data_IF_556758333899
#
_entry.id   IF_556758333899
#
_cell.length_a   1.000
_cell.length_b   1.000
_cell.length_c   1.000
_cell.angle_alpha   90.00
_cell.angle_beta   90.00
_cell.angle_gamma   90.00
#
_symmetry.space_group_name_H-M   'P 1'
#
loop_
_entity.id
_entity.type
_entity.pdbx_description
1 polymer ?
#
# COMPACT_ATOMS: atom_id res chain seq x y z
N UNK A 1 -4.39 27.10 -20.22
CA UNK A 1 -4.91 26.33 -21.24
C UNK A 1 -5.72 27.22 -22.27
N UNK A 2 -6.95 27.98 -22.01
CA UNK A 2 -8.04 28.52 -22.03
C UNK A 2 -8.20 29.48 -23.67
N UNK A 3 -6.81 29.68 -23.53
CA UNK A 3 -6.53 30.48 -25.11
C UNK A 3 -6.33 30.41 -26.56
N UNK A 4 -6.11 28.83 -26.76
CA UNK A 4 -5.68 28.63 -27.64
C UNK A 4 -6.57 27.69 -28.75
N UNK A 5 -7.66 27.42 -27.63
CA UNK A 5 -9.09 26.46 -28.27
C UNK A 5 -9.64 27.24 -29.07
N UNK A 6 -9.80 28.23 -28.80
CA UNK A 6 -10.47 29.72 -29.45
C UNK A 6 -10.72 29.65 -31.17
N UNK A 7 -9.79 28.96 -32.04
CA UNK A 7 -9.64 28.63 -33.36
C UNK A 7 -10.36 27.46 -33.88
N UNK A 8 -11.16 26.59 -32.92
CA UNK A 8 -11.53 25.23 -33.41
C UNK A 8 -12.97 25.54 -32.58
N UNK A 9 -14.24 24.89 -33.46
CA UNK A 9 -15.27 24.66 -33.18
C UNK A 9 -15.43 23.11 -31.93
N UNK A 10 -15.41 23.92 -30.59
CA UNK A 10 -15.17 22.47 -29.55
C UNK A 10 -16.46 22.15 -29.00
N UNK A 11 -16.67 20.61 -29.34
CA UNK A 11 -17.63 19.82 -28.71
C UNK A 11 -17.60 19.25 -27.35
N UNK A 12 -17.80 20.13 -26.70
CA UNK A 12 -16.97 18.97 -24.54
C UNK A 12 -18.27 18.16 -24.30
N UNK A 13 -17.80 17.13 -24.59
CA UNK A 13 -18.49 15.98 -24.02
C UNK A 13 -17.83 15.18 -22.97
N UNK A 14 -18.85 14.93 -21.93
CA UNK A 14 -18.33 14.18 -20.36
C UNK A 14 -18.21 12.84 -20.60
N UNK A 15 -17.31 12.26 -20.12
CA UNK A 15 -17.18 10.78 -20.62
C UNK A 15 -17.10 10.47 -18.80
N UNK A 16 -17.75 9.57 -18.65
CA UNK A 16 -16.89 8.91 -17.19
C UNK A 16 -15.65 8.20 -17.27
N UNK A 17 -15.13 8.00 -16.15
CA UNK A 17 -14.14 7.27 -16.08
C UNK A 17 -13.37 6.00 -16.24
N UNK A 18 -14.53 5.25 -16.64
CA UNK A 18 -14.64 4.10 -17.22
C UNK A 18 -14.56 4.01 -18.81
N UNK A 19 -14.82 4.67 -19.32
CA UNK A 19 -14.97 4.52 -20.46
C UNK A 19 -13.68 5.63 -21.29
N UNK A 20 -12.78 6.19 -20.28
CA UNK A 20 -11.80 7.30 -20.81
C UNK A 20 -10.55 6.28 -20.93
N UNK A 21 -10.55 5.40 -21.79
CA UNK A 21 -9.75 4.46 -21.97
C UNK A 21 -7.91 5.00 -22.63
N UNK A 22 -8.45 5.79 -23.18
CA UNK A 22 -6.97 6.49 -23.88
C UNK A 22 -6.24 7.19 -22.39
N UNK A 23 -6.50 7.57 -21.50
CA UNK A 23 -6.15 8.19 -20.09
C UNK A 23 -5.16 7.38 -19.64
N UNK A 24 -5.88 6.06 -19.43
CA UNK A 24 -6.12 5.05 -18.06
C UNK A 24 -4.15 4.27 -18.89
N UNK A 25 -4.06 4.57 -20.30
CA UNK A 25 -2.66 3.84 -20.20
C UNK A 25 -1.46 4.84 -19.91
N UNK A 26 -1.78 6.30 -19.59
CA UNK A 26 -1.05 6.85 -19.22
C UNK A 26 -0.34 6.73 -17.45
N UNK A 27 -1.56 6.57 -16.35
CA UNK A 27 -1.83 6.17 -14.90
C UNK A 27 -0.86 4.84 -14.69
N UNK A 28 -0.61 3.75 -15.66
CA UNK A 28 -0.04 2.94 -15.07
C UNK A 28 1.21 2.74 -15.46
N UNK A 29 2.23 3.98 -15.71
CA UNK A 29 3.50 3.78 -15.88
C UNK A 29 3.96 3.83 -14.30
N UNK A 30 4.55 2.91 -13.58
CA UNK A 30 4.93 3.41 -12.04
C UNK A 30 6.21 3.69 -12.46
N UNK A 31 7.06 4.82 -11.35
CA UNK A 31 8.21 5.45 -11.71
C UNK A 31 8.71 4.42 -10.59
N UNK A 32 9.82 3.94 -10.41
CA UNK A 32 10.08 2.94 -9.28
C UNK A 32 10.77 3.93 -7.90
N UNK A 33 9.89 3.94 -6.75
CA UNK A 33 9.99 4.51 -5.64
C UNK A 33 11.48 4.80 -5.26
N UNK A 34 12.06 5.98 -5.32
CA UNK A 34 13.14 6.09 -4.58
C UNK A 34 13.07 5.92 -3.00
N UNK A 35 13.31 4.95 -2.22
CA UNK A 35 13.41 5.50 -1.15
C UNK A 35 14.64 6.67 -0.40
N UNK A 36 13.93 8.27 -0.39
CA UNK A 36 14.44 9.15 0.09
C UNK A 36 14.34 8.89 1.45
N UNK A 37 15.54 8.47 2.25
CA UNK A 37 15.74 8.47 3.50
C UNK A 37 15.63 10.04 4.25
N UNK A 38 14.39 10.49 4.91
CA UNK A 38 14.45 11.78 5.64
C UNK A 38 15.28 12.58 5.99
N UNK A 39 16.34 13.25 5.41
CA UNK A 39 18.03 14.35 5.79
C UNK A 39 18.01 14.14 7.67
N UNK A 40 16.48 15.17 7.59
CA UNK A 40 16.16 15.70 8.50
C UNK A 40 16.36 14.53 10.20
N UNK A 41 15.56 13.74 9.77
CA UNK A 41 15.41 12.49 10.88
C UNK A 41 17.04 12.22 11.15
N UNK A 42 17.69 11.45 9.96
CA UNK A 42 18.78 11.17 10.03
C UNK A 42 19.85 12.32 11.14
N UNK A 43 19.83 13.16 10.74
CA UNK A 43 20.37 14.67 11.20
C UNK A 43 20.01 14.59 13.08
N UNK A 44 18.90 14.22 13.36
CA UNK A 44 18.68 14.18 14.68
C UNK A 44 18.98 13.28 15.53
N UNK A 45 18.78 11.72 14.50
CA UNK A 45 19.25 10.91 15.57
C UNK A 45 20.79 10.97 16.01
N UNK A 46 21.70 11.55 14.84
CA UNK A 46 23.17 11.47 15.35
C UNK A 46 23.40 12.78 16.32
N UNK A 47 22.99 13.75 16.33
CA UNK A 47 22.83 14.42 17.38
C UNK A 47 22.81 13.94 18.90
N UNK A 48 21.82 13.16 18.99
CA UNK A 48 21.04 12.75 20.40
C UNK A 48 21.96 11.70 20.50
N UNK A 49 22.67 10.99 19.73
CA UNK A 49 23.58 9.73 20.03
C UNK A 49 25.18 10.44 21.15
N UNK A 50 25.35 11.16 20.02
CA UNK A 50 26.39 12.17 20.67
C UNK A 50 26.63 12.51 21.31
N UNK A 51 25.60 13.55 21.86
CA UNK A 51 25.25 14.31 22.70
C UNK A 51 24.88 13.13 24.42
N UNK A 52 24.42 12.09 24.07
CA UNK A 52 24.15 11.23 25.62
C UNK A 52 25.31 11.47 26.58
N UNK A 53 25.02 11.74 28.06
CA UNK A 53 26.01 11.67 29.04
C UNK A 53 26.31 10.49 29.45
N UNK A 54 26.85 9.78 28.59
CA UNK A 54 27.21 8.16 28.71
C UNK A 54 28.59 8.08 27.85
N UNK A 55 29.03 7.31 28.55
CA UNK A 55 30.85 7.25 28.31
C UNK A 55 31.05 5.88 27.30
N UNK A 56 31.89 5.96 26.02
CA UNK A 56 31.71 4.85 25.39
C UNK A 56 31.80 3.97 25.73
N UNK A 57 32.81 3.31 26.77
CA UNK A 57 33.10 2.20 27.44
C UNK A 57 31.36 1.54 28.25
N UNK A 58 30.51 2.23 28.81
CA UNK A 58 28.95 1.90 29.37
C UNK A 58 27.98 1.88 28.15
N UNK A 59 28.16 2.10 27.04
CA UNK A 59 27.16 1.72 26.06
C UNK A 59 27.58 0.71 25.15
N UNK A 60 29.17 0.37 25.52
CA UNK A 60 29.37 -1.31 24.51
C UNK A 60 28.75 -2.00 25.82
N UNK A 61 29.00 -1.89 26.79
CA UNK A 61 28.34 -2.66 28.07
C UNK A 61 26.53 -2.96 28.13
N UNK A 62 26.17 -1.78 27.73
CA UNK A 62 24.66 -1.98 27.49
C UNK A 62 23.97 -2.55 26.37
N UNK A 63 24.96 -2.84 25.10
CA UNK A 63 24.62 -2.95 24.54
C UNK A 63 24.78 -4.67 24.27
N UNK A 64 25.67 -5.18 25.21
CA UNK A 64 26.28 -6.48 25.21
C UNK A 64 25.18 -6.96 26.27
N UNK A 65 24.85 -6.29 27.16
CA UNK A 65 23.89 -6.66 28.43
C UNK A 65 22.28 -7.07 27.62
N UNK A 66 21.88 -5.90 26.69
CA UNK A 66 20.58 -5.72 26.05
C UNK A 66 20.54 -6.83 24.96
N UNK A 67 22.11 -7.71 24.26
CA UNK A 67 21.96 -8.74 23.43
C UNK A 67 22.10 -10.01 24.27
N UNK A 68 22.38 -10.19 25.54
CA UNK A 68 22.02 -11.19 26.15
C UNK A 68 20.76 -11.50 26.71
N UNK A 69 20.05 -10.23 26.86
CA UNK A 69 18.63 -10.58 27.60
C UNK A 69 17.32 -10.99 26.69
N UNK A 70 17.19 -12.00 27.73
CA UNK A 70 16.45 -12.87 26.30
C UNK A 70 14.81 -12.45 26.17
N UNK A 71 14.41 -11.26 26.69
CA UNK A 71 13.05 -9.84 26.73
C UNK A 71 13.40 -9.16 25.62
N UNK A 72 14.67 -8.24 25.51
CA UNK A 72 15.46 -7.64 24.56
C UNK A 72 15.61 -7.65 23.61
N UNK A 73 15.97 -9.35 23.18
CA UNK A 73 16.30 -10.18 21.87
C UNK A 73 14.90 -10.14 21.29
N UNK A 74 13.78 -10.50 22.22
CA UNK A 74 12.83 -11.03 21.47
C UNK A 74 12.04 -9.38 21.12
N UNK A 75 11.87 -8.54 22.13
CA UNK A 75 11.92 -7.18 21.51
C UNK A 75 12.68 -6.66 20.55
N UNK A 76 13.47 -6.77 20.42
CA UNK A 76 14.22 -6.59 19.01
C UNK A 76 13.97 -6.93 17.28
N UNK A 77 13.73 -8.08 17.89
CA UNK A 77 13.39 -9.41 16.94
C UNK A 77 11.58 -8.64 16.63
N UNK A 78 10.46 -8.15 17.02
CA UNK A 78 9.51 -7.48 16.97
C UNK A 78 9.62 -5.92 16.41
N UNK A 79 10.46 -5.14 17.14
CA UNK A 79 10.27 -4.37 16.32
C UNK A 79 11.21 -4.11 15.42
N UNK A 80 12.42 -4.88 14.93
CA UNK A 80 13.14 -5.22 13.33
C UNK A 80 11.75 -5.68 12.36
N UNK A 81 11.09 -6.43 13.06
CA UNK A 81 9.98 -7.53 11.94
C UNK A 81 8.56 -6.46 11.90
N UNK A 82 8.55 -5.63 12.59
CA UNK A 82 7.19 -4.84 13.01
C UNK A 82 5.89 -5.23 13.78
N UNK A 83 5.91 -4.15 14.70
CA UNK A 83 4.89 -4.33 15.51
C UNK A 83 3.83 -5.50 15.65
N UNK A 84 3.83 -6.64 15.43
CA UNK A 84 2.49 -7.56 15.42
C UNK A 84 2.29 -7.84 16.29
N UNK A 85 1.11 -8.24 17.02
CA UNK A 85 0.48 -8.92 18.00
C UNK A 85 0.00 -10.28 18.24
N UNK A 86 1.48 -11.10 18.99
CA UNK A 86 1.00 -12.70 19.25
C UNK A 86 -0.40 -13.01 19.35
N UNK A 87 -1.21 -13.52 18.55
CA UNK A 87 -2.52 -13.71 18.65
C UNK A 87 -2.53 -15.47 19.38
N UNK A 88 -3.18 -15.28 20.56
CA UNK A 88 -3.39 -16.64 20.98
C UNK A 88 -4.16 -17.98 20.29
N UNK A 89 -4.19 -19.17 20.35
CA UNK A 89 -5.25 -19.84 20.08
C UNK A 89 -6.35 -19.88 19.60
N UNK A 90 -6.92 -19.41 21.22
CA UNK A 90 -8.12 -19.41 21.28
C UNK A 90 -8.74 -18.36 20.92
N UNK A 91 -8.53 -17.08 20.47
CA UNK A 91 -8.37 -16.02 20.13
C UNK A 91 -8.62 -15.73 18.48
N UNK A 92 -7.64 -16.60 17.92
CA UNK A 92 -7.71 -16.52 16.59
C UNK A 92 -8.81 -16.69 15.85
N UNK A 93 -10.00 -17.57 16.34
CA UNK A 93 -11.10 -17.58 15.58
C UNK A 93 -11.76 -16.06 15.96
N UNK A 94 -11.97 -15.16 16.83
CA UNK A 94 -12.56 -14.09 17.05
C UNK A 94 -11.97 -13.00 16.16
N UNK A 95 -10.51 -12.97 15.81
CA UNK A 95 -9.85 -12.17 15.33
C UNK A 95 -9.75 -12.33 14.03
N UNK A 96 -9.89 -13.58 13.02
CA UNK A 96 -10.07 -13.77 11.94
C UNK A 96 -11.66 -13.15 11.67
N UNK A 97 -12.30 -13.30 12.30
CA UNK A 97 -14.31 -12.94 12.44
C UNK A 97 -13.67 -10.94 11.87
N UNK A 98 -13.32 -10.60 12.94
CA UNK A 98 -12.79 -8.57 12.57
C UNK A 98 -12.48 -8.84 11.65
N UNK A 99 -11.27 -9.49 11.17
CA UNK A 99 -10.62 -9.09 9.74
C UNK A 99 -11.12 -9.40 8.86
N UNK A 100 -12.55 -10.35 8.27
CA UNK A 100 -13.37 -10.69 7.43
C UNK A 100 -14.15 -9.61 7.68
N UNK A 101 -14.59 -8.72 8.56
CA UNK A 101 -16.27 -8.19 9.07
C UNK A 101 -16.44 -7.26 7.62
N UNK A 102 -15.24 -6.53 6.91
CA UNK A 102 -15.42 -5.86 5.97
C UNK A 102 -15.99 -6.14 4.07
N UNK A 103 -15.42 -7.22 4.18
CA UNK A 103 -15.76 -8.79 3.65
C UNK A 103 -14.53 -8.34 2.15
N UNK A 104 -13.57 -7.85 3.01
CA UNK A 104 -12.37 -7.43 2.39
C UNK A 104 -11.25 -8.45 1.55
N UNK A 105 -10.80 -8.52 0.20
CA UNK A 105 -10.75 -9.30 -0.74
C UNK A 105 -9.66 -9.65 0.09
N UNK A 106 -8.98 -11.10 -0.05
CA UNK A 106 -7.98 -12.02 -0.07
C UNK A 106 -6.83 -11.05 0.39
N UNK A 107 -6.39 -10.63 -0.62
CA UNK A 107 -4.75 -9.83 -0.12
C UNK A 107 -4.91 -8.62 0.66
N UNK A 108 -5.96 -7.90 0.63
CA UNK A 108 -6.17 -6.97 1.57
C UNK A 108 -6.20 -6.99 2.99
N UNK A 109 -7.43 -8.38 3.62
CA UNK A 109 -6.86 -9.00 4.57
C UNK A 109 -6.04 -9.37 5.03
N UNK A 110 -5.28 -9.96 4.46
CA UNK A 110 -3.62 -10.73 4.76
C UNK A 110 -2.79 -8.89 5.21
N UNK A 111 -3.00 -8.09 4.37
CA UNK A 111 -2.19 -6.67 4.57
C UNK A 111 -2.79 -6.05 6.13
N UNK A 112 -4.14 -5.86 6.12
CA UNK A 112 -4.59 -5.33 7.43
C UNK A 112 -4.14 -6.54 8.20
N UNK A 113 -4.01 -7.75 8.44
CA UNK A 113 -3.82 -8.68 9.64
C UNK A 113 -2.14 -8.51 9.74
N UNK A 114 -1.33 -8.06 8.59
CA UNK A 114 0.52 -8.17 8.88
C UNK A 114 0.31 -6.53 9.56
N UNK A 115 -0.25 -5.55 9.71
CA UNK A 115 -0.07 -4.47 10.24
C UNK A 115 -0.50 -4.23 12.11
N UNK A 116 -1.47 -5.77 12.44
CA UNK A 116 -1.50 -5.46 13.36
C UNK A 116 -1.07 -6.74 14.17
N UNK A 117 -1.34 -7.95 13.82
CA UNK A 117 -0.95 -8.97 14.27
C UNK A 117 -0.56 -10.30 13.73
N UNK A 118 0.18 -11.24 14.81
CA UNK A 118 0.92 -12.25 14.13
C UNK A 118 0.10 -13.74 14.95
N UNK A 119 0.16 -14.99 13.62
CA UNK A 119 0.22 -16.09 14.63
C UNK A 119 0.84 -16.91 13.42
N UNK A 120 1.39 -18.16 13.27
CA UNK A 120 1.96 -19.37 12.71
C UNK A 120 0.55 -19.60 11.82
N UNK A 121 0.93 -19.89 10.78
CA UNK A 121 -0.51 -20.20 9.31
C UNK A 121 -1.43 -18.98 9.82
N UNK A 122 -1.53 -18.12 9.96
CA UNK A 122 -2.34 -16.96 9.73
C UNK A 122 -3.15 -16.75 8.20
N UNK A 123 -2.52 -16.53 6.96
CA UNK A 123 -2.07 -16.48 6.06
C UNK A 123 -3.51 -17.28 5.50
N UNK A 124 -3.04 -18.67 5.69
CA UNK A 124 -3.53 -19.99 4.98
C UNK A 124 -5.09 -20.38 5.90
N UNK A 125 -5.50 -19.22 7.34
CA UNK A 125 -6.64 -19.39 7.93
C UNK A 125 -7.44 -18.20 7.04
N UNK A 126 -6.79 -17.11 6.79
CA UNK A 126 -7.58 -15.83 5.97
C UNK A 126 -7.81 -16.59 4.74
N UNK A 127 -6.84 -17.37 4.18
CA UNK A 127 -8.02 -17.75 3.06
C UNK A 127 -8.92 -18.62 2.49
N UNK A 128 -9.03 -19.28 3.95
CA UNK A 128 -9.79 -20.65 4.14
C UNK A 128 -11.37 -19.69 4.42
N UNK A 129 -11.19 -18.49 5.13
CA UNK A 129 -11.95 -17.82 5.38
C UNK A 129 -13.05 -17.47 4.64
N UNK A 130 -11.78 -16.27 3.35
CA UNK A 130 -13.01 -15.53 2.37
C UNK A 130 -12.67 -16.48 1.19
N UNK A 131 -12.52 -17.75 1.18
CA UNK A 131 -12.90 -18.77 -0.17
C UNK A 131 -14.31 -19.31 0.29
N UNK A 132 -14.57 -19.19 1.52
CA UNK A 132 -15.70 -20.00 2.03
C UNK A 132 -16.83 -18.74 2.73
N UNK A 133 -16.68 -17.90 2.17
CA UNK A 133 -17.26 -16.84 2.32
C UNK A 133 -18.37 -16.94 1.04
N UNK A 134 -19.54 -16.67 1.21
CA UNK A 134 -20.49 -17.10 0.09
C UNK A 134 -20.80 -15.24 -0.67
N UNK A 135 -20.81 -14.08 0.44
CA UNK A 135 -20.58 -12.87 -0.30
C UNK A 135 -19.82 -12.19 -0.67
N UNK A 136 -18.10 -12.91 -0.55
CA UNK A 136 -16.88 -12.42 -1.18
C UNK A 136 -16.66 -13.44 -2.45
N UNK A 137 -17.41 -14.75 -2.54
CA UNK A 137 -17.55 -15.66 -3.81
C UNK A 137 -18.16 -14.74 -4.82
N UNK A 138 -19.50 -14.40 -4.89
CA UNK A 138 -20.81 -13.59 -5.09
C UNK A 138 -19.71 -12.16 -6.02
N UNK A 139 -19.56 -11.53 -5.10
CA UNK A 139 -18.20 -10.28 -5.58
C UNK A 139 -17.94 -10.65 -6.79
N UNK A 140 -16.80 -11.74 -6.68
CA UNK A 140 -15.56 -12.19 -7.37
C UNK A 140 -15.87 -12.49 -8.71
N UNK A 141 -16.98 -12.72 -8.70
CA UNK A 141 -17.53 -12.76 -10.06
C UNK A 141 -18.22 -11.98 -11.50
N UNK A 142 -17.74 -11.22 -10.78
CA UNK A 142 -18.65 -9.79 -11.11
C UNK A 142 -17.86 -9.03 -12.28
N UNK A 143 -16.32 -9.44 -12.03
CA UNK A 143 -15.63 -8.76 -12.81
C UNK A 143 -14.94 -9.56 -14.01
N UNK A 144 -16.03 -10.10 -15.20
CA UNK A 144 -15.50 -9.86 -16.65
C UNK A 144 -14.23 -9.14 -17.13
N UNK A 145 -13.25 -9.50 -17.51
CA UNK A 145 -12.41 -8.81 -18.28
C UNK A 145 -13.31 -7.97 -19.39
N UNK A 146 -13.36 -7.00 -19.81
CA UNK A 146 -14.15 -6.01 -20.66
C UNK A 146 -13.37 -6.41 -21.81
N UNK A 147 -13.84 -6.75 -23.21
CA UNK A 147 -13.24 -7.25 -24.30
C UNK A 147 -12.58 -6.18 -24.81
N UNK A 148 -11.27 -5.99 -25.26
CA UNK A 148 -10.41 -4.35 -25.49
C UNK A 148 -11.37 -4.03 -26.62
N UNK A 149 -11.71 -3.09 -26.94
CA UNK A 149 -12.93 -2.00 -27.40
C UNK A 149 -11.58 -1.87 -28.12
N UNK A 150 -11.67 -1.84 -29.28
CA UNK A 150 -10.56 -1.08 -30.84
C UNK A 150 -11.37 0.34 -30.73
N UNK A 151 -10.45 1.47 -31.01
CA UNK A 151 -10.70 2.74 -30.82
C UNK A 151 -10.64 2.87 -32.37
N UNK A 152 -11.69 4.00 -33.76
CA UNK A 152 -11.32 4.22 -34.56
C UNK A 152 -10.08 5.09 -34.66
N UNK A 153 -8.77 4.87 -35.33
CA UNK A 153 -7.83 5.64 -35.50
C UNK A 153 -7.76 6.92 -36.41
N UNK A 154 -8.08 8.13 -35.51
CA UNK A 154 -8.45 9.23 -36.25
C UNK A 154 -6.98 9.33 -37.24
N UNK A 155 -7.90 10.07 -38.70
CA UNK A 155 -7.16 10.01 -39.61
C UNK A 155 -6.38 11.42 -39.87
N UNK A 156 -6.36 12.22 -39.17
CA UNK A 156 -5.98 13.52 -39.15
C UNK A 156 -5.30 13.63 -37.41
N UNK A 157 -3.97 14.48 -37.60
CA UNK A 157 -3.79 15.15 -36.30
C UNK A 157 -4.10 16.03 -35.88
N UNK A 158 -4.56 15.75 -34.46
CA UNK A 158 -5.25 16.62 -33.57
C UNK A 158 -6.57 16.71 -33.81
N UNK A 159 -7.11 15.47 -34.35
CA UNK A 159 -9.01 15.03 -34.74
C UNK A 159 -9.18 14.72 -32.85
N UNK A 160 -8.73 14.18 -32.54
CA UNK A 160 -8.97 13.05 -30.78
C UNK A 160 -7.53 13.85 -30.04
N UNK A 161 -7.91 14.68 -29.14
CA UNK A 161 -6.95 14.96 -27.97
C UNK A 161 -7.77 14.54 -26.56
N UNK A 162 -7.19 13.77 -25.84
CA UNK A 162 -7.46 13.11 -24.96
C UNK A 162 -6.06 13.74 -23.52
N UNK A 163 -6.41 14.74 -22.18
CA UNK A 163 -5.65 14.60 -21.10
C UNK A 163 -6.18 14.40 -20.27
N UNK A 164 -4.95 13.61 -19.25
CA UNK A 164 -4.96 13.18 -17.97
C UNK A 164 -4.54 14.23 -17.09
N UNK A 165 -5.24 14.03 -15.83
CA UNK A 165 -4.59 14.84 -14.45
C UNK A 165 -4.29 13.71 -13.67
N UNK A 166 -2.97 14.38 -13.42
CA UNK A 166 -1.98 13.53 -12.42
C UNK A 166 -1.82 14.67 -11.25
N UNK A 167 -1.56 13.95 -9.99
CA UNK A 167 -1.18 15.16 -8.70
C UNK A 167 0.09 14.39 -8.77
N UNK A 168 0.54 15.55 -8.37
CA UNK A 168 2.75 15.50 -8.21
C UNK A 168 2.81 16.04 -7.10
N UNK A 169 3.12 15.40 -6.10
CA UNK A 169 3.21 15.97 -4.98
C UNK A 169 2.07 16.41 -3.47
N UNK A 170 0.96 16.10 -3.84
CA UNK A 170 -0.16 16.54 -2.65
C UNK A 170 -0.01 17.58 -1.97
N UNK A 171 -0.83 18.76 -3.21
CA UNK A 171 -0.81 20.35 -1.96
C UNK A 171 -2.56 20.42 -3.00
#
# INVERSE_FOLDING_TARGET
MLLRLQHYDIDLRYKPGKELYSADTLSRAHLPTSDDDDEDLVLCVHTAIANLPVSDKKLVELRQETANDSIMVKLTRIIQEGESIVVPRTLRKSILAQIHEGHLGMERSKLQARELVFWPGMSKQIEDVVSNCTTCQQLRLSNPKEPMIPHEIPQNPWQIVASDSFEWNGS
#
